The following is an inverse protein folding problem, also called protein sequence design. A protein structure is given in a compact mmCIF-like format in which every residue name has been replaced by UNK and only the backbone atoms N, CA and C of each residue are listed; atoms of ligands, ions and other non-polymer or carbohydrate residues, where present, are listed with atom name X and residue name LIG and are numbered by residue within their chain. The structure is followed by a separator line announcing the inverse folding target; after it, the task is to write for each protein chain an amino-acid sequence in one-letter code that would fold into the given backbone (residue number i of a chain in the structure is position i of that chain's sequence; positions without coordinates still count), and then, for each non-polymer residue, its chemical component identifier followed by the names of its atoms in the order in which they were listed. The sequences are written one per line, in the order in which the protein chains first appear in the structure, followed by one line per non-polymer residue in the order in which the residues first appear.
data_IF_308924873109
#
_entry.id   IF_308924873109
#
_cell.length_a   1.000
_cell.length_b   1.000
_cell.length_c   1.000
_cell.angle_alpha   90.00
_cell.angle_beta   90.00
_cell.angle_gamma   90.00
#
_symmetry.space_group_name_H-M   'P 1'
#
loop_
_entity.id
_entity.type
_entity.pdbx_description
1 polymer ?
#
# COMPACT_ATOMS: atom_id res chain seq x y z
N UNK A 1 8.52 -9.21 -5.93
CA UNK A 1 8.24 -7.25 -6.00
C UNK A 1 7.34 -7.33 -6.78
N UNK A 2 6.12 -6.31 -6.54
CA UNK A 2 5.14 -6.14 -7.60
C UNK A 2 5.71 -5.18 -8.98
N UNK A 3 5.08 -5.03 -10.01
CA UNK A 3 4.67 -4.34 -11.29
C UNK A 3 4.31 -3.17 -10.71
N UNK A 4 4.30 -2.34 -12.04
CA UNK A 4 3.50 -1.22 -12.62
C UNK A 4 1.93 -1.64 -12.64
N UNK A 5 2.13 -2.41 -13.78
CA UNK A 5 0.61 -3.15 -14.32
C UNK A 5 -0.49 -3.66 -13.35
N UNK A 6 0.15 -4.29 -12.12
CA UNK A 6 -0.45 -4.87 -11.13
C UNK A 6 -0.88 -3.97 -10.37
N UNK A 7 -0.28 -2.56 -10.11
CA UNK A 7 -0.40 -1.44 -9.07
C UNK A 7 -1.42 -0.71 -10.06
N UNK A 8 -1.55 -0.48 -10.88
CA UNK A 8 -1.97 0.29 -12.31
C UNK A 8 -3.65 -0.44 -12.34
N UNK A 9 -3.75 -2.05 -12.53
CA UNK A 9 -4.64 -2.82 -12.72
C UNK A 9 -5.89 -2.62 -11.10
N UNK A 10 -5.23 -2.04 -10.31
CA UNK A 10 -5.77 -2.30 -9.10
C UNK A 10 -6.68 -1.03 -8.94
N UNK A 11 -5.67 0.06 -9.10
CA UNK A 11 -6.29 1.54 -9.03
C UNK A 11 -7.32 1.62 -10.37
N UNK A 12 -7.26 0.95 -11.24
CA UNK A 12 -8.05 1.00 -12.17
C UNK A 12 -8.12 2.53 -13.38
N UNK A 13 -6.64 2.98 -13.12
CA UNK A 13 -6.66 4.09 -13.63
C UNK A 13 -5.38 4.44 -14.93
N UNK A 14 -5.50 4.73 -15.85
CA UNK A 14 -4.58 4.42 -16.87
C UNK A 14 -3.75 5.95 -17.33
N UNK A 15 -4.15 6.78 -16.37
CA UNK A 15 -3.78 8.32 -16.96
C UNK A 15 -2.20 8.55 -16.05
N UNK A 16 -2.10 7.51 -15.02
CA UNK A 16 -0.99 7.93 -14.17
C UNK A 16 0.18 7.50 -15.03
N UNK A 17 1.28 8.82 -14.76
CA UNK A 17 2.57 8.39 -15.57
C UNK A 17 3.48 7.31 -14.66
N UNK A 18 3.90 6.32 -15.32
CA UNK A 18 4.85 4.89 -15.19
C UNK A 18 5.69 5.45 -13.66
N UNK A 19 6.50 6.55 -14.08
CA UNK A 19 7.06 6.90 -13.11
C UNK A 19 6.91 7.39 -11.72
N UNK A 20 5.35 7.95 -11.45
CA UNK A 20 4.72 7.87 -10.34
C UNK A 20 4.40 7.05 -9.96
N UNK A 21 4.02 5.88 -10.49
CA UNK A 21 3.64 4.52 -9.95
C UNK A 21 4.74 3.94 -9.24
N UNK A 22 5.64 3.85 -9.91
CA UNK A 22 7.22 3.10 -9.44
C UNK A 22 7.46 3.95 -8.42
N UNK A 23 7.64 5.36 -8.21
CA UNK A 23 7.74 5.92 -7.37
C UNK A 23 6.82 5.47 -5.95
N UNK A 24 5.76 5.44 -6.29
CA UNK A 24 4.95 4.47 -4.66
C UNK A 24 5.32 3.36 -4.72
N UNK A 25 5.45 2.59 -5.75
CA UNK A 25 5.94 0.95 -5.49
C UNK A 25 7.10 0.93 -4.29
N UNK A 26 8.30 2.02 -4.81
CA UNK A 26 9.67 1.64 -4.17
C UNK A 26 9.35 2.45 -2.57
N UNK A 27 8.35 3.10 -2.35
CA UNK A 27 8.36 3.52 -1.13
C UNK A 27 7.03 3.11 -0.11
N UNK A 28 6.68 2.27 -0.82
CA UNK A 28 5.72 0.84 -0.62
C UNK A 28 6.54 -0.39 0.16
N UNK A 29 7.93 -0.52 -0.88
CA UNK A 29 8.46 -1.64 -0.24
C UNK A 29 9.62 -0.89 0.93
N UNK A 30 10.37 0.44 0.64
CA UNK A 30 10.82 -0.22 1.43
C UNK A 30 10.16 0.88 2.92
N UNK A 31 8.68 0.85 3.05
CA UNK A 31 7.93 0.73 4.22
C UNK A 31 7.54 -0.21 4.69
N UNK A 32 7.27 -1.31 3.99
CA UNK A 32 7.37 -3.08 4.16
C UNK A 32 8.47 -3.31 4.97
N UNK A 33 9.61 -2.97 4.51
CA UNK A 33 10.82 -3.08 4.94
C UNK A 33 10.86 -3.05 6.58
N UNK A 34 10.57 -1.64 6.49
CA UNK A 34 10.97 -0.60 7.66
C UNK A 34 10.34 -1.87 8.86
N UNK A 35 8.97 -1.36 8.33
CA UNK A 35 7.85 -2.19 9.03
C UNK A 35 8.12 -4.02 9.84
N UNK A 36 8.73 -4.84 8.39
CA UNK A 36 9.17 -5.82 9.12
C UNK A 36 10.42 -5.82 9.61
N UNK A 37 11.10 -4.79 9.55
CA UNK A 37 12.56 -4.93 10.09
C UNK A 37 13.46 -5.95 9.26
N UNK A 38 13.27 -5.46 7.89
CA UNK A 38 14.04 -6.98 6.85
C UNK A 38 14.97 -6.59 5.98
N UNK A 39 15.73 -6.72 5.29
CA UNK A 39 16.52 -6.38 4.45
C UNK A 39 15.81 -6.59 2.68
N UNK A 40 15.13 -7.79 2.80
CA UNK A 40 14.68 -8.27 1.78
C UNK A 40 13.04 -8.92 1.78
N UNK A 41 11.60 -8.69 1.36
CA UNK A 41 10.63 -9.34 1.02
C UNK A 41 9.94 -10.26 0.39
N UNK A 42 9.67 -11.50 1.28
CA UNK A 42 9.25 -13.14 0.55
C UNK A 42 8.28 -12.28 -0.41
N UNK A 43 8.18 -13.26 -1.42
CA UNK A 43 7.50 -13.21 -2.40
C UNK A 43 5.82 -13.84 -2.69
N UNK A 44 5.23 -14.00 -1.12
CA UNK A 44 4.38 -14.28 -0.54
C UNK A 44 3.06 -13.50 -1.73
N UNK A 45 1.55 -14.65 -1.47
CA UNK A 45 0.37 -13.51 -2.39
C UNK A 45 0.51 -12.34 -0.79
N UNK A 46 0.14 -12.48 0.27
CA UNK A 46 -0.08 -11.74 1.30
C UNK A 46 0.96 -10.91 1.25
N UNK A 47 2.57 -10.94 1.01
CA UNK A 47 3.43 -9.49 0.81
C UNK A 47 2.60 -8.56 -0.29
N UNK A 48 2.52 -9.50 -1.81
CA UNK A 48 2.40 -8.67 -2.87
C UNK A 48 0.96 -7.75 -2.50
N UNK A 49 0.19 -8.42 -2.07
CA UNK A 49 -1.01 -7.64 -1.40
C UNK A 49 -0.77 -6.75 -0.73
N UNK A 50 0.00 -6.88 0.37
CA UNK A 50 0.19 -5.81 1.13
C UNK A 50 0.97 -4.76 0.51
N UNK A 51 1.68 -4.83 0.00
CA UNK A 51 2.42 -4.07 -1.23
C UNK A 51 1.84 -3.05 -2.35
N UNK A 52 0.47 -3.40 -2.99
CA UNK A 52 -0.12 -3.04 -3.45
C UNK A 52 -1.09 -2.05 -2.90
N UNK A 53 -1.32 -2.19 -1.22
CA UNK A 53 -2.30 -1.50 -0.61
C UNK A 53 -1.80 -0.13 -0.45
N UNK A 54 -0.11 -0.73 0.26
CA UNK A 54 0.68 0.56 0.65
C UNK A 54 1.03 1.73 -0.74
N UNK A 55 1.40 1.41 -2.11
CA UNK A 55 1.21 1.68 -2.72
C UNK A 55 0.62 2.84 -3.38
N UNK A 56 -0.70 2.35 -3.03
CA UNK A 56 -1.84 2.63 -3.27
C UNK A 56 -2.36 3.98 -2.32
N UNK A 57 -1.83 3.87 -1.17
CA UNK A 57 -1.59 4.81 0.06
C UNK A 57 -0.78 5.42 -0.25
N UNK A 58 0.19 5.51 -0.88
CA UNK A 58 1.50 6.54 -0.93
C UNK A 58 1.04 7.42 -2.09
N UNK A 59 0.34 6.59 -3.18
CA UNK A 59 -0.56 7.56 -4.56
C UNK A 59 -1.43 8.51 -3.84
N UNK A 60 -2.06 8.22 -2.89
CA UNK A 60 -3.73 8.76 -2.24
C UNK A 60 -2.43 10.20 -1.44
N UNK A 61 -1.16 10.54 -1.15
CA UNK A 61 -0.53 11.49 -0.76
C UNK A 61 0.33 12.50 -1.83
N UNK A 62 0.19 11.80 -3.36
CA UNK A 62 0.61 12.74 -4.38
C UNK A 62 -0.47 12.95 -5.65
N UNK A 63 -1.89 12.21 -5.10
CA UNK A 63 -3.24 12.43 -6.30
C UNK A 63 -4.02 12.71 -5.36
N UNK A 64 -4.82 13.75 -5.41
CA UNK A 64 -6.37 13.18 -4.73
C UNK A 64 -7.14 12.12 -5.11
N UNK A 65 -7.12 11.55 -4.98
CA UNK A 65 -7.53 9.63 -5.20
C UNK A 65 -8.76 9.74 -5.71
N UNK A 66 -10.04 10.15 -6.55
CA UNK A 66 -11.09 9.87 -6.35
C UNK A 66 -10.77 8.81 -7.09
N UNK A 67 -11.54 7.60 -6.64
CA UNK A 67 -12.06 6.56 -7.44
C UNK A 67 -13.10 6.32 -7.87
N UNK A 68 -12.93 6.61 -9.31
CA UNK A 68 -14.11 6.33 -10.05
C UNK A 68 -14.75 5.50 -10.25
N UNK A 69 -15.64 4.79 -10.15
CA UNK A 69 -16.22 3.67 -10.63
C UNK A 69 -17.77 4.29 -10.71
N UNK A 70 -18.30 4.07 -11.75
CA UNK A 70 -19.40 4.74 -12.38
C UNK A 70 -20.40 4.77 -11.17
N UNK A 71 -20.97 6.05 -10.73
CA UNK A 71 -21.57 6.07 -10.13
C UNK A 71 -21.63 6.22 -8.12
N UNK A 72 -20.49 5.29 -8.09
CA UNK A 72 -20.66 5.46 -6.99
C UNK A 72 -19.08 5.87 -6.43
N UNK A 73 -18.90 7.34 -5.85
CA UNK A 73 -17.40 7.20 -5.41
C UNK A 73 -17.52 7.03 -4.07
N UNK A 74 -16.21 5.87 -3.77
CA UNK A 74 -15.84 5.04 -2.53
C UNK A 74 -14.32 6.35 -2.51
N UNK A 75 -14.80 7.10 -0.98
CA UNK A 75 -13.30 7.88 -0.59
C UNK A 75 -12.39 6.66 -0.33
N UNK A 76 -11.29 6.61 -0.90
CA UNK A 76 -10.20 5.14 -0.53
C UNK A 76 -9.74 6.12 0.95
N UNK A 77 -10.04 5.43 1.60
CA UNK A 77 -9.08 5.76 3.25
C UNK A 77 -8.29 5.52 3.68
N UNK A 78 -7.10 5.77 3.22
CA UNK A 78 -5.65 5.75 2.89
C UNK A 78 -5.12 4.82 4.29
N UNK A 79 -5.52 5.08 5.29
CA UNK A 79 -5.65 4.36 6.49
C UNK A 79 -6.11 3.28 6.98
N UNK A 80 -7.32 2.74 6.15
CA UNK A 80 -7.70 1.73 6.16
C UNK A 80 -6.94 0.71 5.33
N UNK A 81 -6.36 1.11 4.06
CA UNK A 81 -5.78 0.19 3.37
C UNK A 81 -4.25 -0.12 4.04
N UNK A 82 -3.16 1.29 4.98
CA UNK A 82 -2.36 0.92 5.56
C UNK A 82 -2.88 -0.39 6.77
N UNK A 83 -3.56 -0.28 7.30
CA UNK A 83 -3.82 -1.33 8.64
C UNK A 83 -4.20 -2.37 7.64
N UNK A 84 -4.64 -2.74 6.53
CA UNK A 84 -5.16 -3.47 6.37
C UNK A 84 -3.52 -4.86 5.86
N UNK A 85 -2.67 -3.70 5.06
CA UNK A 85 -1.33 -3.98 4.52
C UNK A 85 -0.56 -4.32 5.79
N UNK A 86 -0.66 -3.59 7.11
CA UNK A 86 -0.22 -4.02 8.36
C UNK A 86 -0.77 -5.70 8.50
N UNK A 87 -2.13 -5.99 8.66
CA UNK A 87 -2.49 -7.06 8.70
C UNK A 87 -1.76 -8.27 8.05
N UNK A 88 -1.84 -8.27 7.08
CA UNK A 88 -1.29 -8.98 6.11
C UNK A 88 0.08 -9.35 5.74
N UNK A 89 1.26 -8.46 6.83
CA UNK A 89 2.54 -8.81 6.73
C UNK A 89 2.34 -8.89 8.21
N UNK A 90 1.29 -9.08 9.29
CA UNK A 90 1.70 -9.75 10.62
C UNK A 90 2.13 -8.72 11.34
N UNK A 91 1.99 -7.47 11.06
CA UNK A 91 2.99 -6.14 12.02
C UNK A 91 2.38 -6.72 13.60
N UNK A 92 2.98 -7.21 14.13
CA UNK A 92 3.14 -7.72 15.57
C UNK A 92 3.65 -6.31 16.13
N UNK A 93 2.94 -5.25 16.96
CA UNK A 93 3.38 -4.28 17.88
C UNK A 93 4.88 -4.60 18.81
N UNK A 94 5.61 -4.56 18.19
CA UNK A 94 6.87 -5.04 19.08
C UNK A 94 7.68 -4.23 20.30
N UNK A 95 6.76 -3.45 20.82
CA UNK A 95 6.51 -3.00 22.37
C UNK A 95 5.40 -3.80 22.98
N UNK A 96 4.61 -4.70 22.56
CA UNK A 96 3.21 -4.73 23.47
C UNK A 96 2.40 -3.36 23.56
N UNK A 97 0.97 -3.95 23.52
CA UNK A 97 -0.18 -2.59 24.23
C UNK A 97 0.29 -2.00 25.27
N UNK A 98 0.78 -0.33 24.94
CA UNK A 98 0.93 0.70 25.82
C UNK A 98 -0.10 0.59 26.51
N UNK A 99 -0.29 -0.02 27.46
CA UNK A 99 -1.15 -0.06 28.85
C UNK A 99 -0.89 1.50 29.21
N UNK A 100 -2.12 2.27 29.02
CA UNK A 100 -1.80 3.65 29.48
C UNK A 100 -2.37 3.75 31.22
N UNK A 101 -1.14 3.52 31.72
CA UNK A 101 -1.11 3.10 33.51
C UNK A 101 -1.51 4.70 34.40
#
# INVERSE_FOLDING_TARGET
MISIEELREFINDQEIPNEILQNCIDLAVNRAKKLLNAETLQDTPEVRKALILLATAELSSQVNLYWRKAENHQVMNAKNLVAEAERLLNVVPSKGAIAWI
#
